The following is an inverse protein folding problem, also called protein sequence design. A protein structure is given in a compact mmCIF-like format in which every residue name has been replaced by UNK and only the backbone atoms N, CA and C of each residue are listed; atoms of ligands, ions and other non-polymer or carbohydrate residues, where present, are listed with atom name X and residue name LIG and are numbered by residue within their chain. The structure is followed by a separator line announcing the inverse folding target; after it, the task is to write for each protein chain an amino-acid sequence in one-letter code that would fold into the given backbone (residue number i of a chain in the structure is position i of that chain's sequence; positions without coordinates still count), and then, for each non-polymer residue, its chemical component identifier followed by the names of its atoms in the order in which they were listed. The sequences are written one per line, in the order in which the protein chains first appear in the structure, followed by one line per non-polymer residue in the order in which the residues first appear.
data_IF_038812670308
#
_entry.id   IF_038812670308
#
_cell.length_a   1.000
_cell.length_b   1.000
_cell.length_c   1.000
_cell.angle_alpha   90.00
_cell.angle_beta   90.00
_cell.angle_gamma   90.00
#
_symmetry.space_group_name_H-M   'P 1'
#
loop_
_entity.id
_entity.type
_entity.pdbx_description
1 polymer ?
#
# COMPACT_ATOMS: atom_id res chain seq x y z
N UNK A 1 -13.18 -7.16 -7.08
CA UNK A 1 -12.10 -6.61 -6.43
C UNK A 1 -10.99 -6.24 -7.48
N UNK A 2 -10.72 -4.75 -7.70
CA UNK A 2 -9.92 -4.65 -9.16
C UNK A 2 -8.53 -3.69 -8.18
N UNK A 3 -7.28 -4.04 -8.95
CA UNK A 3 -5.60 -4.09 -8.45
C UNK A 3 -5.40 -2.85 -9.69
N UNK A 4 -5.02 -1.80 -9.20
CA UNK A 4 -4.35 -0.90 -9.50
C UNK A 4 -3.09 -0.63 -10.14
N UNK A 5 -1.79 -0.82 -10.88
CA UNK A 5 -0.48 -0.49 -10.17
C UNK A 5 -0.32 0.54 -11.72
N UNK A 6 0.44 1.25 -11.28
CA UNK A 6 1.75 2.06 -11.96
C UNK A 6 2.94 1.93 -12.36
N UNK A 7 3.60 1.34 -12.94
CA UNK A 7 4.86 0.80 -13.37
C UNK A 7 4.98 1.12 -14.51
N UNK A 8 6.71 1.28 -14.85
CA UNK A 8 7.16 1.30 -16.26
C UNK A 8 6.73 0.27 -17.48
N UNK A 9 6.66 0.71 -18.67
CA UNK A 9 6.25 -0.02 -19.68
C UNK A 9 7.86 -0.49 -19.75
N UNK A 10 7.74 -2.11 -21.26
CA UNK A 10 8.57 -2.44 -21.46
C UNK A 10 9.56 -1.85 -22.30
N UNK A 11 10.72 -1.68 -21.70
CA UNK A 11 11.79 -0.05 -23.03
C UNK A 11 11.97 1.06 -21.90
N UNK A 12 11.46 1.27 -20.73
CA UNK A 12 11.88 2.16 -20.10
C UNK A 12 12.75 1.84 -19.46
N UNK A 13 13.86 2.37 -18.87
CA UNK A 13 14.89 2.07 -18.48
C UNK A 13 14.64 1.74 -16.52
N UNK A 14 13.36 1.94 -16.24
CA UNK A 14 12.94 1.51 -14.73
C UNK A 14 12.50 0.54 -14.81
N UNK A 15 12.33 -0.44 -15.67
CA UNK A 15 10.79 -1.79 -16.45
C UNK A 15 11.95 -2.57 -15.59
N UNK A 16 11.28 -3.10 -15.02
CA UNK A 16 11.66 -4.82 -13.96
C UNK A 16 10.70 -5.83 -14.70
N UNK A 17 11.08 -7.23 -14.57
CA UNK A 17 10.39 -7.85 -14.58
C UNK A 17 9.04 -8.74 -13.73
N UNK A 18 9.51 -8.25 -12.56
CA UNK A 18 8.68 -8.26 -11.04
C UNK A 18 8.31 -6.96 -10.84
N UNK A 19 7.19 -6.32 -10.10
CA UNK A 19 6.25 -5.14 -9.45
C UNK A 19 7.11 -4.52 -8.63
N UNK A 20 8.26 -3.71 -8.90
CA UNK A 20 8.56 -2.81 -7.73
C UNK A 20 8.63 -1.41 -7.84
N UNK A 21 7.97 -0.85 -6.86
CA UNK A 21 7.39 0.54 -6.57
C UNK A 21 8.63 1.31 -7.75
N UNK A 22 7.99 2.25 -8.70
CA UNK A 22 9.19 2.99 -9.41
C UNK A 22 9.35 3.87 -8.82
N UNK A 23 10.66 4.11 -8.90
CA UNK A 23 11.37 5.61 -7.91
C UNK A 23 10.98 6.40 -8.59
N UNK A 24 10.76 6.84 -9.93
CA UNK A 24 9.51 8.03 -10.79
C UNK A 24 9.08 7.86 -10.49
N UNK A 25 7.99 7.61 -9.47
CA UNK A 25 6.50 7.43 -9.61
C UNK A 25 6.15 8.81 -9.19
N UNK A 26 4.89 9.35 -10.46
CA UNK A 26 4.68 10.67 -10.36
C UNK A 26 2.92 10.20 -9.35
N UNK A 27 2.84 10.68 -8.11
CA UNK A 27 1.41 10.42 -7.67
C UNK A 27 0.30 11.00 -8.46
N UNK A 28 0.85 11.89 -9.36
CA UNK A 28 -0.86 12.57 -9.97
C UNK A 28 -1.19 11.16 -11.06
N UNK A 29 0.00 10.11 -11.19
CA UNK A 29 -0.11 9.26 -12.12
C UNK A 29 -1.23 8.05 -11.43
N UNK A 30 -1.26 7.99 -10.33
CA UNK A 30 -1.65 7.05 -9.62
C UNK A 30 -3.14 7.44 -9.61
N UNK A 31 -3.27 9.04 -8.86
CA UNK A 31 -4.38 9.26 -8.57
C UNK A 31 -5.92 9.53 -9.66
N UNK A 32 -4.68 9.79 -11.11
CA UNK A 32 -5.77 10.13 -12.09
C UNK A 32 -6.08 8.57 -12.74
N UNK A 33 -5.47 7.11 -12.49
CA UNK A 33 -5.24 6.05 -13.17
C UNK A 33 -6.68 5.56 -12.12
N UNK A 34 -6.69 5.57 -10.95
CA UNK A 34 -7.90 5.71 -10.26
C UNK A 34 -8.91 6.06 -9.99
N UNK A 35 -9.08 7.61 -10.86
CA UNK A 35 -10.51 8.11 -11.30
C UNK A 35 -10.70 7.98 -12.61
N UNK A 36 -10.00 7.28 -13.58
CA UNK A 36 -10.00 6.42 -14.82
C UNK A 36 -11.65 5.27 -14.44
N UNK A 37 -11.27 4.84 -13.34
CA UNK A 37 -12.00 3.52 -13.07
C UNK A 37 -12.80 3.79 -11.78
N UNK A 38 -13.08 5.01 -11.45
CA UNK A 38 -13.75 5.17 -10.26
C UNK A 38 -14.97 5.22 -10.54
N UNK A 39 -15.85 5.24 -12.69
CA UNK A 39 -16.91 5.30 -12.49
C UNK A 39 -17.76 3.71 -12.24
N UNK A 40 -18.73 4.37 -11.76
CA UNK A 40 -19.81 2.92 -11.84
C UNK A 40 -20.14 1.94 -12.53
N UNK A 41 -20.01 2.59 -14.03
CA UNK A 41 -20.02 1.89 -15.62
C UNK A 41 -19.03 0.49 -15.10
N UNK A 42 -17.56 0.55 -14.59
CA UNK A 42 -16.77 -0.46 -14.37
C UNK A 42 -17.61 -1.78 -13.31
N UNK A 43 -18.35 -1.41 -12.45
CA UNK A 43 -18.89 -2.37 -11.93
C UNK A 43 -17.40 -2.75 -10.84
N UNK A 44 -17.15 -1.77 -9.79
CA UNK A 44 -15.86 -2.09 -9.27
C UNK A 44 -16.84 -1.97 -7.54
N UNK A 45 -16.57 -3.11 -7.00
CA UNK A 45 -16.98 -2.93 -5.62
C UNK A 45 -16.13 -2.85 -4.80
N UNK A 46 -14.74 -3.27 -5.32
CA UNK A 46 -13.17 -3.41 -4.12
C UNK A 46 -11.77 -2.85 -4.59
N UNK A 47 -11.47 -1.14 -4.50
CA UNK A 47 -10.18 -1.07 -5.01
C UNK A 47 -9.28 -1.70 -4.39
N UNK A 48 -8.23 -2.28 -4.49
CA UNK A 48 -6.55 -2.44 -4.06
C UNK A 48 -5.59 -1.77 -5.01
N UNK A 49 -5.18 -0.59 -4.04
CA UNK A 49 -4.68 0.74 -4.63
C UNK A 49 -2.82 0.62 -3.74
N UNK A 50 -2.07 1.12 -4.89
CA UNK A 50 -0.94 1.56 -4.24
C UNK A 50 -0.85 2.92 -3.82
N UNK A 51 0.20 3.60 -2.69
CA UNK A 51 0.70 4.22 -2.38
C UNK A 51 0.86 5.68 -3.42
N UNK A 52 0.16 6.63 -3.77
CA UNK A 52 0.75 7.41 -4.70
C UNK A 52 1.81 8.29 -4.17
N UNK A 53 2.78 7.78 -3.08
CA UNK A 53 4.11 8.12 -2.71
C UNK A 53 5.13 7.11 -2.67
N UNK A 54 6.25 7.20 -2.81
CA UNK A 54 7.30 6.21 -2.39
C UNK A 54 6.82 5.94 -0.92
N UNK A 55 6.90 4.67 -0.79
CA UNK A 55 7.00 4.34 0.57
C UNK A 55 7.81 4.60 2.02
N UNK A 56 9.51 4.87 1.54
CA UNK A 56 10.33 4.73 1.33
C UNK A 56 10.44 6.53 1.59
N UNK A 57 10.07 7.10 0.67
CA UNK A 57 10.25 8.55 1.21
C UNK A 57 8.97 9.23 1.91
N UNK A 58 8.27 8.44 2.61
CA UNK A 58 6.94 9.36 3.29
C UNK A 58 7.88 9.64 4.81
N UNK A 59 7.30 10.95 4.83
CA UNK A 59 7.73 11.44 6.51
C UNK A 59 6.89 10.53 7.18
N UNK A 60 7.30 10.21 8.59
CA UNK A 60 6.21 10.17 9.42
C UNK A 60 5.27 10.68 9.57
N UNK A 61 4.28 9.54 9.30
CA UNK A 61 2.76 10.68 9.45
C UNK A 61 2.39 11.18 10.84
N UNK A 62 2.29 12.48 10.89
CA UNK A 62 1.98 13.34 11.33
C UNK A 62 1.34 14.86 11.28
N UNK A 63 1.66 15.84 11.52
CA UNK A 63 1.50 17.23 12.00
C UNK A 63 2.37 18.24 11.62
N UNK A 64 3.43 17.67 10.39
CA UNK A 64 4.57 18.37 9.83
C UNK A 64 4.17 18.86 8.88
N UNK A 65 5.06 19.71 7.95
CA UNK A 65 4.33 20.51 6.62
C UNK A 65 4.35 19.20 6.22
N UNK A 66 5.56 18.65 5.94
CA UNK A 66 6.15 17.54 4.85
C UNK A 66 4.86 16.32 5.01
N UNK A 67 4.51 15.82 6.29
CA UNK A 67 3.45 15.11 6.51
C UNK A 67 2.23 15.55 6.18
N UNK A 68 1.50 17.05 5.87
CA UNK A 68 0.15 17.32 5.43
C UNK A 68 0.44 17.61 3.59
N UNK A 69 1.80 17.79 3.31
CA UNK A 69 1.91 17.65 2.20
C UNK A 69 1.73 16.35 1.03
N UNK A 70 2.19 15.23 2.11
CA UNK A 70 1.84 13.79 1.76
C UNK A 70 0.59 13.74 1.76
N UNK A 71 -0.12 13.36 2.86
CA UNK A 71 -1.22 13.67 3.36
C UNK A 71 -2.03 13.93 2.07
N UNK A 72 -2.22 15.29 1.48
CA UNK A 72 -2.86 15.82 0.71
C UNK A 72 -3.03 14.80 -0.73
N UNK A 73 -2.32 13.68 -1.02
CA UNK A 73 -2.13 13.03 -1.83
C UNK A 73 -2.90 11.70 -1.95
N UNK A 74 -2.66 11.12 -0.64
CA UNK A 74 -3.84 10.48 -0.38
C UNK A 74 -5.13 10.65 -0.15
N UNK A 75 -5.22 11.66 0.25
CA UNK A 75 -7.10 12.39 0.37
C UNK A 75 -7.57 12.54 -1.19
N UNK A 76 -6.63 12.67 -1.85
CA UNK A 76 -6.99 13.18 -3.51
C UNK A 76 -7.39 11.47 -3.47
N UNK A 77 -6.71 10.94 -3.48
CA UNK A 77 -6.82 8.97 -3.80
C UNK A 77 -8.30 8.85 -3.33
N UNK A 78 -8.80 8.83 -1.92
CA UNK A 78 -9.19 8.81 -1.08
C UNK A 78 -10.89 9.26 -1.90
N UNK A 79 -10.60 10.40 -2.10
CA UNK A 79 -11.75 11.25 -2.36
C UNK A 79 -12.43 10.65 -4.09
N UNK A 80 -11.11 10.27 -4.98
CA UNK A 80 -11.17 9.53 -6.05
C UNK A 80 -12.01 8.51 -6.26
N UNK A 81 -12.27 8.55 -5.08
CA UNK A 81 -13.35 6.86 -5.50
C UNK A 81 -14.57 7.15 -3.94
N UNK A 82 -15.81 6.21 -4.42
CA UNK A 82 -17.38 6.36 -3.48
C UNK A 82 -17.58 4.89 -2.81
N UNK A 83 -16.19 3.76 -3.67
CA UNK A 83 -16.49 2.27 -2.84
C UNK A 83 -15.51 1.65 -2.10
N UNK A 84 -15.91 0.99 -1.27
CA UNK A 84 -14.24 0.74 -0.19
C UNK A 84 -13.24 0.47 -1.35
N UNK A 85 -11.81 0.79 -0.56
CA UNK A 85 -10.93 0.44 -0.68
C UNK A 85 -9.49 0.04 0.61
N UNK A 86 -8.87 -0.76 0.03
CA UNK A 86 -7.63 -0.72 0.60
C UNK A 86 -6.34 -0.30 0.14
N UNK A 87 -5.03 -0.69 0.52
CA UNK A 87 -3.75 -0.22 0.40
C UNK A 87 -3.19 -1.87 0.36
N UNK A 88 -2.48 -1.42 -0.85
CA UNK A 88 -1.39 -2.68 -1.05
C UNK A 88 -0.17 -2.05 -0.76
N UNK A 89 0.71 -3.31 -0.53
CA UNK A 89 2.26 -2.61 0.31
C UNK A 89 3.15 -2.21 -0.75
N UNK A 90 3.28 -3.27 -2.15
CA UNK A 90 3.54 -2.32 -3.02
C UNK A 90 5.29 -2.97 -2.82
N UNK A 91 5.38 -3.76 -2.09
CA UNK A 91 6.88 -4.47 -1.50
C UNK A 91 7.72 -3.46 -0.55
N UNK A 92 7.25 -2.36 -0.06
CA UNK A 92 7.96 -1.86 0.61
C UNK A 92 8.15 -2.53 2.09
N UNK A 93 9.20 -2.10 2.97
CA UNK A 93 9.58 -2.69 4.30
C UNK A 93 8.22 -2.73 5.35
N UNK A 94 8.61 -3.37 6.39
CA UNK A 94 7.65 -3.38 7.20
C UNK A 94 7.10 -2.40 8.11
N UNK A 95 8.33 -1.29 8.34
CA UNK A 95 8.10 0.06 8.45
C UNK A 95 7.57 1.04 8.08
N UNK A 96 8.07 1.07 6.58
CA UNK A 96 7.71 2.07 5.86
C UNK A 96 6.11 1.91 5.21
N UNK A 97 5.81 0.22 5.29
CA UNK A 97 4.35 0.21 4.87
C UNK A 97 3.05 0.69 6.18
N UNK A 98 3.81 0.30 7.50
CA UNK A 98 2.59 0.65 8.55
C UNK A 98 3.02 2.34 8.35
N UNK A 99 3.35 2.65 8.10
CA UNK A 99 3.68 4.38 7.85
C UNK A 99 2.56 4.71 6.63
N UNK A 100 3.24 4.05 5.29
CA UNK A 100 2.09 3.87 4.40
C UNK A 100 0.06 3.99 5.18
N UNK A 101 0.25 2.72 5.86
CA UNK A 101 -1.40 2.49 6.07
C UNK A 101 -1.83 3.93 6.70
N UNK A 102 -1.12 4.42 7.95
CA UNK A 102 -1.72 5.46 8.39
C UNK A 102 -1.72 6.83 7.56
N UNK A 103 -0.91 7.15 6.55
CA UNK A 103 -1.79 7.75 5.47
C UNK A 103 -2.76 7.47 4.69
N UNK A 104 -3.73 6.42 4.63
CA UNK A 104 -4.50 5.63 3.50
C UNK A 104 -5.28 6.06 4.60
N UNK A 105 -5.65 5.39 6.13
CA UNK A 105 -6.43 5.28 7.06
C UNK A 105 -6.63 6.81 6.79
N UNK A 106 -6.41 7.96 7.02
CA UNK A 106 -6.39 9.04 7.51
C UNK A 106 -7.49 9.46 6.18
N UNK A 107 -7.54 8.98 5.16
CA UNK A 107 -7.87 9.48 3.68
C UNK A 107 -9.27 8.21 3.71
N UNK A 108 -9.64 7.59 4.32
CA UNK A 108 -10.55 6.39 4.39
C UNK A 108 -10.38 5.35 3.81
N UNK A 109 -9.13 4.72 3.88
CA UNK A 109 -8.97 3.29 3.36
C UNK A 109 -9.68 2.48 4.55
N UNK A 110 -10.53 1.33 4.24
CA UNK A 110 -10.99 0.48 4.78
C UNK A 110 -10.01 -0.61 5.29
N UNK A 111 -8.99 -1.19 4.92
CA UNK A 111 -7.75 -2.08 5.06
C UNK A 111 -6.52 -2.57 4.24
N UNK A 112 -6.03 -3.50 4.15
CA UNK A 112 -4.78 -3.53 3.76
C UNK A 112 -5.13 -5.09 2.81
N UNK A 113 -3.88 -4.76 1.69
CA UNK A 113 -3.73 -6.44 1.34
C UNK A 113 -2.16 -6.14 1.13
N UNK A 114 -1.61 -7.18 1.95
CA UNK A 114 0.07 -7.12 1.87
C UNK A 114 0.74 -8.58 1.84
N UNK A 115 1.82 -8.74 1.46
CA UNK A 115 2.22 -10.27 0.95
C UNK A 115 3.63 -9.75 1.62
N UNK A 116 4.65 -9.63 0.13
CA UNK A 116 5.83 -9.41 0.63
C UNK A 116 6.44 -8.29 1.71
N UNK A 117 5.91 -7.25 1.93
CA UNK A 117 5.90 -6.70 3.43
C UNK A 117 6.11 -7.48 4.35
N UNK A 118 5.34 -8.41 4.45
CA UNK A 118 5.31 -9.43 5.97
C UNK A 118 5.86 -10.61 5.91
N UNK A 119 6.08 -11.22 4.66
CA UNK A 119 7.20 -12.61 4.34
C UNK A 119 8.54 -12.79 3.96
N UNK A 120 8.64 -10.99 3.16
CA UNK A 120 9.71 -11.23 1.98
C UNK A 120 11.06 -11.73 3.25
N UNK A 121 11.65 -10.91 4.14
CA UNK A 121 12.49 -11.05 4.51
C UNK A 121 13.15 -12.32 5.68
N UNK A 122 11.91 -13.03 5.85
CA UNK A 122 11.81 -14.36 5.85
C UNK A 122 12.52 -15.39 5.38
N UNK A 123 12.07 -15.43 3.84
CA UNK A 123 12.42 -16.04 2.88
C UNK A 123 13.65 -15.87 2.11
N UNK A 124 14.15 -14.98 3.30
CA UNK A 124 16.04 -14.64 2.76
C UNK A 124 16.51 -16.09 3.31
N UNK A 125 16.46 -16.97 4.18
CA UNK A 125 16.99 -18.36 4.26
C UNK A 125 16.67 -19.45 3.45
N UNK A 126 15.67 -19.22 2.64
CA UNK A 126 16.00 -20.44 1.42
C UNK A 126 17.12 -20.83 0.65
N UNK A 127 16.91 -22.27 0.93
CA UNK A 127 16.16 -23.35 1.00
C UNK A 127 16.14 -23.15 2.11
N UNK A 128 16.44 -23.15 3.73
CA UNK A 128 16.31 -23.81 4.92
C UNK A 128 14.90 -23.42 5.10
N UNK A 129 13.69 -24.69 5.05
CA UNK A 129 12.59 -24.18 5.40
C UNK A 129 12.22 -23.72 6.66
N UNK A 130 13.13 -24.22 7.74
CA UNK A 130 13.06 -24.11 9.16
C UNK A 130 13.31 -22.64 9.85
N UNK A 131 14.32 -22.86 9.07
CA UNK A 131 14.91 -21.00 9.33
C UNK A 131 13.50 -20.58 8.97
N UNK A 132 13.12 -20.70 7.43
CA UNK A 132 12.08 -19.82 6.91
C UNK A 132 10.86 -19.25 7.87
N UNK A 133 9.96 -20.48 8.33
CA UNK A 133 9.41 -20.81 9.39
C UNK A 133 9.94 -20.18 10.79
N UNK A 134 10.60 -20.35 11.50
CA UNK A 134 11.45 -19.67 12.48
C UNK A 134 11.27 -17.94 12.35
N UNK A 135 11.89 -17.50 11.16
CA UNK A 135 11.85 -15.83 10.49
C UNK A 135 10.62 -15.34 10.79
N UNK A 136 9.19 -16.11 10.04
CA UNK A 136 8.24 -15.86 10.29
C UNK A 136 7.63 -15.98 11.29
N UNK A 137 7.78 -16.61 12.39
CA UNK A 137 7.24 -16.77 13.74
C UNK A 137 7.52 -15.47 14.55
N UNK A 138 8.82 -15.16 14.10
CA UNK A 138 9.75 -14.24 15.10
C UNK A 138 9.38 -12.75 14.66
N UNK A 139 8.73 -12.44 13.64
CA UNK A 139 9.02 -11.17 12.88
C UNK A 139 7.48 -10.98 12.02
N UNK A 140 6.91 -12.07 10.80
CA UNK A 140 6.21 -11.63 10.00
C UNK A 140 4.89 -11.75 11.10
N UNK A 141 4.83 -12.67 11.70
CA UNK A 141 3.40 -13.11 12.40
C UNK A 141 2.83 -11.71 13.79
N UNK A 142 3.89 -11.21 14.52
CA UNK A 142 3.85 -10.15 15.01
C UNK A 142 3.64 -8.91 14.38
N UNK A 143 4.42 -8.97 13.33
CA UNK A 143 4.34 -7.68 12.66
C UNK A 143 2.69 -7.56 12.00
N UNK A 144 1.92 -8.84 11.31
CA UNK A 144 0.70 -8.77 10.68
C UNK A 144 0.09 -8.43 12.50
N UNK A 145 0.17 -9.10 12.70
CA UNK A 145 -0.55 -8.69 14.15
C UNK A 145 -0.92 -7.04 14.60
N UNK A 146 0.34 -6.31 14.05
CA UNK A 146 0.62 -5.19 14.19
C UNK A 146 -0.34 -4.35 13.32
N UNK A 147 -0.32 -4.67 12.26
CA UNK A 147 -1.19 -4.34 11.04
C UNK A 147 -2.33 -4.37 11.63
N UNK A 148 -3.18 -5.53 12.30
CA UNK A 148 -4.23 -5.53 11.67
C UNK A 148 -4.62 -5.05 13.27
N UNK A 149 -4.15 -4.71 14.64
CA UNK A 149 -4.35 -3.71 15.40
C UNK A 149 -4.44 -2.17 14.90
N UNK A 150 -3.78 -1.69 14.13
CA UNK A 150 -3.45 -0.96 13.38
C UNK A 150 -4.80 -0.15 12.43
N UNK A 151 -5.45 -1.27 11.91
CA UNK A 151 -6.30 -1.35 11.30
C UNK A 151 -7.44 -1.14 11.81
N UNK A 152 -7.61 -2.13 13.03
CA UNK A 152 -8.74 -2.10 13.87
C UNK A 152 -9.12 -0.76 14.79
N UNK A 153 -8.05 -0.01 14.92
CA UNK A 153 -8.02 1.11 15.22
C UNK A 153 -7.90 2.39 14.71
N UNK A 154 -7.92 2.15 13.17
CA UNK A 154 -7.81 3.55 12.73
C UNK A 154 -8.68 3.32 11.07
N UNK A 155 -8.85 2.38 10.38
CA UNK A 155 -9.36 2.29 9.18
C UNK A 155 -10.93 2.59 9.41
N UNK A 156 -11.68 2.72 7.97
CA UNK A 156 -12.86 3.40 8.21
C UNK A 156 -13.54 2.39 8.19
N UNK A 157 -14.24 1.71 8.83
CA UNK A 157 -15.58 0.57 9.05
C UNK A 157 -16.15 0.25 7.64
N UNK A 158 -16.09 -1.14 7.01
CA UNK A 158 -16.76 -1.23 5.93
C UNK A 158 -18.28 -1.56 6.67
N UNK A 159 -19.34 -1.05 6.11
CA UNK A 159 -20.57 -1.20 6.14
C UNK A 159 -21.44 -1.97 4.89
N UNK A 160 -21.76 -3.02 4.91
CA UNK A 160 -22.13 -3.53 3.92
C UNK A 160 -23.32 -3.15 3.79
#
# INVERSE_FOLDING_TARGET
MFELLVYPFPGDASHTTGYVEDPAKHPQRVVDSVRAFADPRFGVDLFKLESPLLASALPPCGETAASRAAQAWFDQLGAAITTPWVMLSAGATMADFANVLRYAYRAGAHGFLAGRAIWWEALAAFPDLDACESALMQAGVPYFAQLNALTDAQATRWVP
#
